data_IF_250155546356
#
_entry.id   IF_250155546356
#
_cell.length_a   1.000
_cell.length_b   1.000
_cell.length_c   1.000
_cell.angle_alpha   90.00
_cell.angle_beta   90.00
_cell.angle_gamma   90.00
#
_symmetry.space_group_name_H-M   'P 1'
#
loop_
_entity.id
_entity.type
_entity.pdbx_description
1 polymer ?
#
# COMPACT_ATOMS: atom_id res chain seq x y z
N UNK A 1 13.66 24.28 -25.16
CA UNK A 1 12.73 24.77 -24.87
C UNK A 1 11.55 23.44 -24.39
N UNK A 2 12.14 22.02 -24.58
CA UNK A 2 11.98 20.90 -23.42
C UNK A 2 11.40 20.82 -22.13
N UNK A 3 12.37 22.00 -21.48
CA UNK A 3 13.01 22.33 -20.35
C UNK A 3 11.50 22.87 -19.53
N UNK A 4 10.85 23.94 -20.27
CA UNK A 4 9.74 24.40 -19.60
C UNK A 4 8.53 23.78 -19.59
N UNK A 5 8.51 22.57 -20.15
CA UNK A 5 7.01 22.03 -20.18
C UNK A 5 7.18 20.61 -18.65
N UNK A 6 8.25 20.88 -18.44
CA UNK A 6 8.25 19.67 -17.06
C UNK A 6 7.60 20.92 -15.55
N UNK A 7 7.45 22.00 -16.00
CA UNK A 7 7.67 22.79 -14.96
C UNK A 7 5.89 23.14 -14.16
N UNK A 8 5.27 22.54 -15.25
CA UNK A 8 3.94 22.91 -15.36
C UNK A 8 3.35 21.32 -14.73
N UNK A 9 3.25 20.79 -14.14
CA UNK A 9 2.56 19.53 -13.75
C UNK A 9 1.92 20.19 -12.65
N UNK A 10 0.59 20.52 -12.90
CA UNK A 10 -0.30 21.02 -11.57
C UNK A 10 -0.12 20.13 -10.56
N UNK A 11 -0.23 20.41 -9.46
CA UNK A 11 -0.54 19.53 -8.14
C UNK A 11 -1.85 20.47 -7.68
N UNK A 12 -3.02 19.59 -6.93
CA UNK A 12 -3.99 19.77 -6.83
C UNK A 12 -4.00 19.63 -5.68
N UNK A 13 -4.48 20.17 -4.42
CA UNK A 13 -4.58 19.98 -2.90
C UNK A 13 -6.30 20.02 -3.12
N UNK A 14 -6.97 19.15 -2.44
CA UNK A 14 -8.69 18.83 -2.71
C UNK A 14 -8.79 18.68 -0.89
N UNK A 15 -9.35 19.93 -0.21
CA UNK A 15 -9.91 19.84 0.67
C UNK A 15 -11.25 19.39 0.47
N UNK A 16 -11.85 17.99 1.45
CA UNK A 16 -12.51 17.72 1.62
C UNK A 16 -13.45 18.62 3.36
N UNK A 17 -14.75 18.48 3.00
CA UNK A 17 -15.46 19.25 4.03
C UNK A 17 -15.18 18.47 5.42
N UNK A 18 -14.94 18.96 6.50
CA UNK A 18 -14.44 17.96 7.50
C UNK A 18 -16.44 17.45 7.80
N UNK A 19 -16.84 16.10 7.53
CA UNK A 19 -18.15 15.46 7.98
C UNK A 19 -17.92 16.02 10.11
N UNK A 20 -18.89 17.00 9.72
CA UNK A 20 -19.45 17.41 11.14
C UNK A 20 -19.79 15.74 12.43
N UNK A 21 -18.43 15.58 12.87
CA UNK A 21 -19.20 14.76 13.95
C UNK A 21 -19.85 15.51 15.34
N UNK A 22 -21.22 15.50 15.20
CA UNK A 22 -22.21 15.96 16.24
C UNK A 22 -21.68 15.96 17.51
N UNK A 23 -20.92 15.35 17.96
CA UNK A 23 -20.56 15.02 19.38
C UNK A 23 -19.23 15.29 19.55
N UNK A 24 -18.28 15.96 20.25
CA UNK A 24 -16.86 16.51 20.70
C UNK A 24 -15.86 15.46 21.43
N UNK A 25 -16.70 14.30 21.39
CA UNK A 25 -15.64 12.85 21.80
C UNK A 25 -16.05 11.85 21.53
N UNK A 26 -16.07 12.18 19.98
CA UNK A 26 -16.38 10.48 19.32
C UNK A 26 -15.00 10.43 18.85
N UNK A 27 -14.42 9.69 18.97
CA UNK A 27 -13.10 8.44 18.34
C UNK A 27 -13.31 7.90 16.97
N UNK A 28 -12.68 7.99 15.71
CA UNK A 28 -13.37 7.63 14.80
C UNK A 28 -11.65 6.77 14.24
N UNK A 29 -11.91 6.09 12.95
CA UNK A 29 -10.65 5.51 12.31
C UNK A 29 -10.40 6.60 11.42
N UNK A 30 -8.76 6.69 11.74
CA UNK A 30 -7.99 7.05 10.93
C UNK A 30 -6.80 6.84 10.02
N UNK A 31 -6.86 6.48 8.96
CA UNK A 31 -5.12 5.85 8.59
C UNK A 31 -3.91 6.26 8.55
N UNK A 32 -3.43 5.26 9.65
CA UNK A 32 -2.17 5.30 9.81
C UNK A 32 -1.20 5.03 9.17
N UNK A 33 -1.24 3.70 7.99
CA UNK A 33 -0.79 3.73 7.29
C UNK A 33 -1.49 3.38 6.07
N UNK A 34 -1.21 3.73 4.76
CA UNK A 34 -1.69 2.99 3.40
C UNK A 34 -1.14 2.54 2.54
N UNK A 35 -1.34 1.86 1.23
CA UNK A 35 -0.87 1.58 0.11
C UNK A 35 -1.66 1.17 -1.00
N UNK A 36 -1.61 1.59 -1.97
CA UNK A 36 -2.24 1.28 -3.49
C UNK A 36 -1.87 -0.14 -3.92
N UNK A 37 -3.04 -0.82 -4.09
CA UNK A 37 -3.33 -2.24 -4.33
C UNK A 37 -2.91 -2.66 -5.51
N UNK A 38 -1.91 -3.53 -6.24
CA UNK A 38 -1.54 -4.05 -7.74
C UNK A 38 -1.73 -5.44 -7.88
N UNK A 39 -1.77 -5.95 -9.01
CA UNK A 39 -2.05 -7.48 -9.61
C UNK A 39 -0.49 -7.65 -9.86
N UNK A 40 0.37 -8.15 -8.77
CA UNK A 40 1.57 -8.01 -9.08
C UNK A 40 1.82 -9.89 -9.97
N UNK A 41 1.03 -10.67 -9.71
CA UNK A 41 1.23 -11.56 -9.47
C UNK A 41 1.06 -12.39 -10.59
N UNK A 42 0.48 -11.87 -11.79
CA UNK A 42 0.17 -11.94 -13.74
C UNK A 42 1.33 -11.11 -14.22
N UNK A 43 2.04 -10.74 -13.71
CA UNK A 43 3.25 -10.27 -14.85
C UNK A 43 3.90 -10.93 -15.18
N UNK A 44 4.57 -11.19 -16.20
CA UNK A 44 5.59 -11.89 -16.69
C UNK A 44 6.43 -11.65 -16.60
N UNK A 45 6.99 -10.07 -15.73
CA UNK A 45 8.32 -9.44 -15.07
C UNK A 45 8.04 -9.34 -13.82
N UNK A 46 7.61 -9.68 -13.16
CA UNK A 46 6.87 -9.83 -12.00
C UNK A 46 8.38 -10.48 -10.59
N UNK A 47 8.84 -9.41 -10.19
CA UNK A 47 10.02 -9.42 -9.55
C UNK A 47 10.47 -11.05 -8.88
N UNK A 48 11.60 -11.77 -9.28
CA UNK A 48 11.87 -13.21 -8.92
C UNK A 48 11.14 -13.41 -7.45
N UNK A 49 11.38 -12.58 -6.72
CA UNK A 49 10.52 -12.51 -5.38
C UNK A 49 9.20 -13.28 -5.71
N UNK A 50 7.91 -12.92 -6.75
CA UNK A 50 6.61 -13.39 -6.31
C UNK A 50 6.57 -14.81 -7.52
N UNK A 51 7.41 -14.51 -8.60
CA UNK A 51 7.63 -16.28 -9.07
C UNK A 51 8.23 -17.67 -8.09
N UNK A 52 9.07 -16.96 -6.35
CA UNK A 52 9.86 -17.68 -5.66
C UNK A 52 8.53 -17.74 -4.82
N UNK A 53 7.56 -17.30 -4.78
CA UNK A 53 6.74 -16.97 -3.60
C UNK A 53 5.65 -18.16 -4.39
N UNK A 54 5.36 -17.93 -5.42
CA UNK A 54 4.26 -19.35 -6.08
C UNK A 54 5.06 -20.67 -5.88
N UNK A 55 6.52 -20.79 -5.84
CA UNK A 55 6.92 -22.16 -6.16
C UNK A 55 6.79 -22.61 -4.33
N UNK A 56 7.42 -21.66 -3.39
CA UNK A 56 7.02 -21.73 -2.29
C UNK A 56 5.84 -22.03 -1.97
N UNK A 57 4.69 -21.40 -1.78
CA UNK A 57 3.42 -21.60 -2.02
C UNK A 57 2.88 -22.55 -2.54
N UNK A 58 3.42 -23.60 -3.52
CA UNK A 58 2.81 -24.59 -4.26
C UNK A 58 2.41 -25.66 -3.44
N UNK A 59 2.81 -25.93 -1.74
CA UNK A 59 1.94 -26.34 -1.12
C UNK A 59 0.97 -26.03 0.04
N UNK A 60 0.39 -24.66 -0.71
CA UNK A 60 -0.52 -23.85 -0.18
C UNK A 60 -0.53 -23.19 1.22
N UNK A 61 0.80 -23.05 2.16
CA UNK A 61 0.74 -22.93 2.86
C UNK A 61 1.81 -21.92 3.75
N UNK A 62 1.79 -20.71 4.10
CA UNK A 62 2.56 -19.76 4.30
C UNK A 62 2.38 -18.72 5.30
N UNK A 63 3.32 -18.13 5.81
CA UNK A 63 3.27 -16.55 6.15
C UNK A 63 3.78 -15.56 5.81
N UNK A 64 3.03 -14.21 5.36
CA UNK A 64 3.55 -13.44 5.25
C UNK A 64 3.56 -12.81 6.55
N UNK A 65 5.19 -12.25 6.55
CA UNK A 65 5.42 -11.23 7.40
C UNK A 65 5.77 -9.77 6.75
N UNK A 66 5.16 -8.83 7.25
CA UNK A 66 5.17 -7.75 6.57
C UNK A 66 5.74 -6.70 7.98
N UNK A 67 7.11 -5.67 8.05
CA UNK A 67 6.73 -4.51 8.23
C UNK A 67 6.92 -2.96 8.16
N UNK A 68 6.15 -2.21 8.81
CA UNK A 68 5.65 -1.18 8.41
C UNK A 68 5.72 -0.04 9.37
N UNK A 69 6.27 1.37 9.25
CA UNK A 69 5.51 2.32 9.93
C UNK A 69 4.41 2.67 10.08
N UNK A 70 3.83 3.14 11.09
CA UNK A 70 2.58 3.78 11.40
C UNK A 70 3.19 5.51 11.38
N UNK A 71 1.84 6.02 10.64
CA UNK A 71 2.11 7.64 11.16
C UNK A 71 1.64 7.89 12.66
N UNK A 72 0.83 7.27 12.97
CA UNK A 72 -0.06 7.91 14.03
C UNK A 72 0.11 6.96 15.14
N UNK A 73 0.44 7.22 16.65
CA UNK A 73 0.20 6.43 17.37
C UNK A 73 -0.93 5.86 18.21
N UNK A 74 -1.42 5.07 19.12
CA UNK A 74 -2.92 4.97 19.38
C UNK A 74 -2.51 3.26 20.36
N UNK A 75 -3.72 2.69 20.78
CA UNK A 75 -4.00 1.48 21.01
C UNK A 75 -4.55 0.38 20.30
N UNK A 76 -6.06 0.73 19.77
CA UNK A 76 -6.81 -0.05 18.81
C UNK A 76 -6.91 0.47 17.43
N UNK A 77 -6.61 -0.63 16.82
CA UNK A 77 -5.93 -0.71 15.46
C UNK A 77 -6.54 -1.23 14.70
N UNK A 78 -7.51 -0.94 13.06
CA UNK A 78 -8.11 -1.82 12.69
C UNK A 78 -6.99 -1.89 11.28
N UNK A 79 -6.75 -3.03 10.24
CA UNK A 79 -6.05 -3.49 9.26
C UNK A 79 -7.17 -4.02 8.11
N UNK A 80 -6.88 -3.38 7.08
CA UNK A 80 -7.90 -3.78 5.74
C UNK A 80 -6.81 -4.81 4.96
N UNK A 81 -7.04 -6.04 4.81
CA UNK A 81 -6.36 -6.69 4.25
C UNK A 81 -7.35 -7.19 2.74
N UNK A 82 -7.11 -7.27 1.63
CA UNK A 82 -7.72 -7.52 0.33
C UNK A 82 -7.61 -8.52 -0.74
N UNK A 83 -8.07 -8.83 -1.61
CA UNK A 83 -8.24 -10.04 -2.25
C UNK A 83 -8.96 -9.87 -3.74
N UNK A 84 -8.97 -8.07 -3.88
CA UNK A 84 -9.13 -7.90 -4.83
C UNK A 84 -9.00 -8.18 -6.22
N UNK A 85 -7.59 -8.76 -6.72
CA UNK A 85 -7.21 -9.09 -7.93
C UNK A 85 -7.28 -10.92 -7.63
N UNK A 86 -7.52 -11.40 -6.41
CA UNK A 86 -8.03 -12.57 -6.12
C UNK A 86 -8.93 -13.28 -7.29
N UNK A 87 -8.45 -14.58 -8.26
CA UNK A 87 -8.83 -15.40 -8.84
C UNK A 87 -10.10 -16.34 -8.34
N UNK A 88 -10.06 -16.28 -6.73
CA UNK A 88 -10.83 -17.27 -6.05
C UNK A 88 -10.57 -17.04 -4.36
N UNK A 89 -11.79 -17.59 -3.85
CA UNK A 89 -11.49 -17.02 -2.17
C UNK A 89 -10.29 -17.31 -1.81
N UNK A 90 -9.83 -16.15 -0.78
CA UNK A 90 -8.45 -16.58 -0.08
C UNK A 90 -8.99 -16.49 1.14
N UNK A 91 -8.25 -18.24 2.10
CA UNK A 91 -8.34 -18.30 3.20
C UNK A 91 -6.94 -18.00 3.86
N UNK A 92 -7.40 -17.22 5.15
CA UNK A 92 -6.17 -16.39 6.21
C UNK A 92 -6.68 -17.47 7.29
N UNK A 93 -5.72 -18.01 8.10
CA UNK A 93 -5.45 -19.28 9.40
C UNK A 93 -5.58 -17.96 10.39
N UNK A 94 -4.86 -17.38 10.42
CA UNK A 94 -4.46 -15.88 11.36
C UNK A 94 -3.57 -14.81 10.84
N UNK A 95 -3.79 -14.15 11.79
CA UNK A 95 -3.03 -12.48 11.46
C UNK A 95 -2.68 -12.20 12.64
N UNK A 96 -1.80 -11.77 12.93
CA UNK A 96 -0.84 -11.02 14.44
C UNK A 96 -0.43 -9.93 13.96
N UNK A 97 -0.06 -8.80 15.06
CA UNK A 97 0.51 -7.58 14.98
C UNK A 97 0.99 -7.54 16.54
N UNK A 98 2.68 -7.03 15.99
CA UNK A 98 3.82 -6.81 17.14
C UNK A 98 4.52 -5.62 16.74
N UNK A 99 5.44 -4.90 17.24
CA UNK A 99 6.12 -4.54 17.39
C UNK A 99 7.44 -5.13 16.54
N UNK A 100 8.32 -3.54 15.97
CA UNK A 100 9.38 -4.53 15.53
C UNK A 100 10.49 -4.14 17.04
N UNK A 101 11.43 -5.77 17.04
CA UNK A 101 12.40 -5.62 17.92
C UNK A 101 13.57 -5.26 17.44
N UNK A 102 14.69 -5.41 18.54
CA UNK A 102 16.01 -4.77 18.41
C UNK A 102 16.86 -5.77 17.01
N UNK A 103 16.14 -7.13 16.86
CA UNK A 103 17.06 -8.27 16.31
C UNK A 103 17.08 -7.67 14.53
N UNK A 104 16.56 -6.74 14.20
CA UNK A 104 16.72 -6.79 12.50
C UNK A 104 15.26 -5.99 11.90
N UNK A 105 14.77 -5.69 11.01
CA UNK A 105 13.97 -5.40 10.21
C UNK A 105 12.67 -6.09 10.09
N UNK A 106 13.38 -7.73 10.64
CA UNK A 106 12.31 -8.66 10.69
C UNK A 106 11.74 -9.15 12.19
N UNK A 107 12.48 -8.68 12.76
CA UNK A 107 12.86 -8.88 14.22
C UNK A 107 11.44 -8.49 15.18
N UNK A 108 10.58 -9.02 16.04
CA UNK A 108 9.62 -8.85 16.55
C UNK A 108 10.04 -8.88 17.95
N UNK A 109 9.57 -7.86 18.79
CA UNK A 109 9.31 -7.31 20.20
C UNK A 109 8.72 -8.63 20.76
N UNK A 110 9.80 -9.27 21.91
CA UNK A 110 9.04 -10.04 23.24
C UNK A 110 8.00 -9.23 23.77
N UNK A 111 6.27 -10.37 23.83
CA UNK A 111 5.31 -9.91 24.75
C UNK A 111 4.45 -8.95 24.09
N UNK A 112 4.68 -8.59 22.73
CA UNK A 112 4.16 -6.98 22.14
C UNK A 112 3.45 -8.07 20.73
N UNK A 113 3.23 -9.10 20.78
CA UNK A 113 2.39 -9.85 19.97
C UNK A 113 0.83 -10.15 20.14
N UNK A 114 -0.02 -9.15 19.52
CA UNK A 114 -1.56 -9.50 19.78
C UNK A 114 -2.17 -9.87 18.51
N UNK A 115 -3.17 -11.05 18.85
CA UNK A 115 -3.88 -11.57 17.79
C UNK A 115 -5.05 -10.79 16.95
N UNK A 116 -4.69 -10.81 16.13
CA UNK A 116 -5.77 -9.49 15.18
C UNK A 116 -7.24 -10.81 14.73
N UNK A 117 -8.51 -10.21 14.83
CA UNK A 117 -9.62 -10.73 14.40
C UNK A 117 -11.01 -9.95 13.89
N UNK A 118 -12.03 -10.60 12.96
CA UNK A 118 -12.63 -10.06 12.44
C UNK A 118 -13.42 -9.31 13.61
N UNK A 119 -14.79 -8.44 13.00
CA UNK A 119 -15.50 -7.88 13.95
C UNK A 119 -16.60 -8.40 14.81
N UNK A 120 -16.76 -9.85 14.06
CA UNK A 120 -17.44 -10.69 14.66
C UNK A 120 -16.82 -11.98 15.85
N UNK A 121 -15.46 -11.78 16.15
CA UNK A 121 -14.53 -11.96 16.75
C UNK A 121 -13.47 -13.28 16.30
N UNK A 122 -13.92 -13.54 14.87
CA UNK A 122 -12.95 -14.84 14.36
C UNK A 122 -11.70 -14.56 14.31
N UNK A 123 -10.83 -15.08 14.43
CA UNK A 123 -9.34 -15.38 14.16
C UNK A 123 -8.86 -15.88 12.73
N UNK A 124 -9.52 -16.86 12.26
CA UNK A 124 -9.50 -17.46 11.27
C UNK A 124 -10.54 -16.88 10.02
N UNK A 125 -10.40 -16.58 8.93
CA UNK A 125 -12.03 -16.16 7.64
C UNK A 125 -11.26 -16.43 6.62
N UNK A 126 -12.01 -16.27 5.78
CA UNK A 126 -11.45 -15.93 3.96
C UNK A 126 -12.53 -14.82 4.04
N UNK A 127 -11.44 -14.43 2.73
CA UNK A 127 -11.89 -13.05 2.13
C UNK A 127 -12.26 -13.50 0.59
N UNK A 128 -13.46 -13.38 0.22
CA UNK A 128 -13.69 -13.32 -1.03
C UNK A 128 -12.99 -12.97 -2.51
N UNK A 129 -12.90 -13.41 -3.30
CA UNK A 129 -12.59 -12.49 -4.54
C UNK A 129 -13.12 -11.11 -4.65
N UNK A 130 -12.52 -10.21 -4.89
CA UNK A 130 -12.71 -8.76 -5.40
C UNK A 130 -13.25 -8.29 -3.78
N UNK A 131 -12.81 -9.12 -2.67
CA UNK A 131 -13.59 -8.33 -2.04
C UNK A 131 -12.31 -7.78 -0.54
N UNK A 132 -12.44 -7.27 0.25
CA UNK A 132 -11.34 -6.94 1.48
C UNK A 132 -12.26 -7.65 2.63
N UNK A 133 -11.59 -7.24 3.73
CA UNK A 133 -11.89 -7.82 5.17
C UNK A 133 -10.89 -7.02 5.91
N UNK A 134 -11.84 -6.30 6.97
CA UNK A 134 -11.34 -5.79 7.84
C UNK A 134 -11.12 -6.93 9.86
N UNK A 135 -9.94 -6.44 9.70
CA UNK A 135 -9.20 -7.20 11.48
C UNK A 135 -9.04 -6.29 12.14
N UNK A 136 -9.20 -6.48 13.32
CA UNK A 136 -9.20 -5.45 14.54
C UNK A 136 -8.12 -5.87 15.73
N UNK A 137 -7.37 -5.49 15.89
CA UNK A 137 -6.62 -5.53 17.25
C UNK A 137 -6.30 -4.62 18.14
N UNK A 138 -5.79 -4.58 19.49
CA UNK A 138 -5.42 -3.94 20.42
C UNK A 138 -4.17 -4.23 20.89
N UNK A 139 -3.18 -3.23 21.16
CA UNK A 139 -2.23 -3.51 22.22
C UNK A 139 -2.19 -3.18 23.39
N UNK A 140 -1.96 -3.81 24.47
CA UNK A 140 -1.93 -3.37 25.93
C UNK A 140 -1.69 -1.92 26.60
N UNK A 141 -0.74 -1.15 25.99
CA UNK A 141 -0.78 0.20 25.93
C UNK A 141 -0.52 0.93 24.92
N UNK A 142 -1.05 2.02 24.47
CA UNK A 142 -0.79 2.76 23.44
C UNK A 142 0.59 2.93 22.99
N UNK A 143 0.43 2.53 21.49
CA UNK A 143 1.66 3.01 20.85
C UNK A 143 2.31 3.91 20.43
N UNK A 144 3.52 4.78 20.59
CA UNK A 144 3.52 6.05 19.81
C UNK A 144 3.46 5.96 18.43
N UNK A 145 3.61 6.94 17.56
CA UNK A 145 3.89 7.79 16.64
C UNK A 145 4.94 6.78 16.12
N UNK A 146 5.00 7.08 14.56
CA UNK A 146 6.13 6.25 13.77
C UNK A 146 6.82 5.08 14.65
N UNK A 147 5.87 4.26 15.17
CA UNK A 147 6.26 2.73 15.55
C UNK A 147 6.29 1.91 14.39
N UNK A 148 6.95 1.31 14.25
CA UNK A 148 7.36 -0.17 13.37
C UNK A 148 6.56 -1.49 13.97
N UNK A 149 5.66 -1.74 12.93
CA UNK A 149 4.53 -2.46 13.26
C UNK A 149 5.26 -4.10 12.57
N UNK A 150 5.09 -5.09 13.31
CA UNK A 150 5.51 -6.10 12.46
C UNK A 150 4.48 -7.05 12.57
N UNK A 151 3.46 -7.71 11.02
CA UNK A 151 2.13 -8.05 10.72
C UNK A 151 2.73 -9.60 10.32
N UNK A 152 2.14 -10.24 10.79
CA UNK A 152 2.16 -11.72 10.03
C UNK A 152 0.73 -12.56 10.18
N UNK A 153 0.43 -12.83 8.51
CA UNK A 153 -0.81 -13.17 8.03
C UNK A 153 -0.28 -14.41 7.19
N UNK A 154 -0.81 -15.29 8.27
CA UNK A 154 -0.85 -17.25 7.66
C UNK A 154 -2.11 -17.08 7.07
N UNK A 155 -1.50 -17.67 5.48
CA UNK A 155 -2.33 -18.00 4.41
C UNK A 155 -2.25 -19.63 4.22
N UNK A 156 -3.55 -20.49 4.53
CA UNK A 156 -3.59 -21.99 3.95
C UNK A 156 -3.80 -21.94 2.74
N UNK A 157 -3.86 -20.89 1.92
CA UNK A 157 -4.24 -21.14 0.35
C UNK A 157 -2.75 -19.90 0.02
N UNK A 158 -1.67 -19.43 0.46
CA UNK A 158 -1.05 -18.68 0.35
C UNK A 158 -0.32 -18.58 -1.16
N UNK A 159 -0.32 -19.58 -1.94
CA UNK A 159 -0.62 -19.41 -3.53
C UNK A 159 -1.75 -18.29 -4.48
N UNK A 160 -2.80 -18.40 -3.83
CA UNK A 160 -3.85 -17.57 -4.54
C UNK A 160 -3.55 -16.20 -4.08
N UNK A 161 -2.87 -15.39 -3.40
CA UNK A 161 -2.23 -14.19 -3.48
C UNK A 161 -1.82 -13.61 -4.33
N UNK A 162 -2.21 -12.56 -4.90
CA UNK A 162 -2.41 -11.61 -6.10
C UNK A 162 -2.23 -10.24 -5.42
N UNK A 163 -2.94 -9.75 -4.45
CA UNK A 163 -2.79 -8.58 -4.51
C UNK A 163 -1.46 -7.79 -3.51
N UNK A 164 -1.00 -7.27 -3.76
CA UNK A 164 0.28 -6.31 -2.73
C UNK A 164 0.29 -5.09 -3.55
N UNK A 165 0.64 -4.28 -2.01
CA UNK A 165 0.52 -2.61 -1.60
C UNK A 165 2.39 -2.57 -2.90
N UNK A 166 2.05 -1.43 -3.08
CA UNK A 166 3.55 -0.40 -3.62
C UNK A 166 3.97 0.32 -2.39
N UNK A 167 4.54 0.49 -1.57
CA UNK A 167 4.79 1.41 -0.41
C UNK A 167 6.52 1.28 0.16
N UNK A 168 6.33 2.03 0.85
CA UNK A 168 7.76 2.31 2.19
C UNK A 168 6.89 0.67 3.11
N UNK A 169 8.30 0.04 3.58
CA UNK A 169 8.28 -1.27 4.09
C UNK A 169 8.56 -2.57 3.54
N UNK A 170 8.92 -3.56 4.59
CA UNK A 170 9.21 -4.00 3.79
C UNK A 170 8.54 -6.03 4.18
N UNK A 171 8.61 -7.03 3.74
CA UNK A 171 8.11 -7.81 3.43
C UNK A 171 9.05 -9.27 3.22
N UNK A 172 8.44 -10.33 3.91
CA UNK A 172 9.13 -11.72 3.54
C UNK A 172 8.18 -12.79 3.68
N UNK A 173 8.04 -13.64 3.33
CA UNK A 173 7.37 -15.37 2.71
C UNK A 173 7.94 -16.08 3.77
N UNK A 174 7.43 -17.13 4.59
CA UNK A 174 8.09 -18.40 5.30
C UNK A 174 6.95 -19.17 4.69
N UNK A 175 7.15 -20.62 4.65
CA UNK A 175 6.50 -21.94 4.55
C UNK A 175 6.15 -22.20 6.28
N UNK A 176 5.01 -22.38 6.74
CA UNK A 176 4.21 -22.67 7.92
C UNK A 176 3.71 -21.42 8.53
N UNK A 177 2.96 -21.62 9.77
CA UNK A 177 2.67 -20.92 11.02
C UNK A 177 3.79 -20.24 11.57
N UNK A 178 4.21 -19.05 11.28
CA UNK A 178 5.14 -18.41 12.00
C UNK A 178 4.76 -16.73 12.83
N UNK A 179 3.49 -17.42 13.13
CA UNK A 179 2.32 -15.99 13.73
C UNK A 179 3.28 -15.59 14.88
N UNK A 180 3.52 -16.48 15.91
CA UNK A 180 4.57 -16.51 16.70
C UNK A 180 5.95 -16.34 17.22
N UNK A 181 6.62 -16.59 16.08
CA UNK A 181 8.21 -16.95 15.75
C UNK A 181 8.79 -15.42 15.89
N UNK A 182 9.79 -14.61 17.13
CA UNK A 182 10.19 -13.73 17.10
C UNK A 182 11.07 -13.21 15.63
N UNK A 183 11.65 -14.37 15.27
CA UNK A 183 12.27 -13.97 14.33
C UNK A 183 12.28 -15.03 12.81
N UNK A 184 12.31 -14.41 11.58
CA UNK A 184 12.08 -15.33 10.41
C UNK A 184 12.63 -16.77 10.60
N UNK A 185 14.23 -16.85 11.11
CA UNK A 185 15.09 -17.67 11.08
C UNK A 185 15.08 -18.93 12.48
N UNK A 186 14.13 -18.46 13.16
CA UNK A 186 13.89 -19.42 14.64
C UNK A 186 13.71 -21.19 14.26
N UNK A 187 13.18 -21.05 12.89
CA UNK A 187 12.95 -22.50 12.50
C UNK A 187 14.25 -23.29 11.66
N UNK A 188 14.85 -22.74 12.13
CA UNK A 188 16.17 -23.29 10.88
C UNK A 188 16.34 -23.81 9.77
N UNK A 189 15.45 -22.72 8.64
CA UNK A 189 15.44 -23.11 7.14
C UNK A 189 15.18 -21.91 7.20
N UNK A 190 16.47 -21.34 6.29
CA UNK A 190 16.62 -20.15 5.53
C UNK A 190 16.24 -20.38 4.41
N UNK A 191 16.55 -21.77 3.95
CA UNK A 191 16.01 -22.01 1.98
C UNK A 191 14.34 -21.69 2.35
N UNK A 192 13.31 -21.41 3.17
CA UNK A 192 11.81 -21.33 2.89
C UNK A 192 11.98 -19.62 3.31
N UNK A 193 13.04 -18.83 3.40
CA UNK A 193 12.54 -17.68 3.33
C UNK A 193 12.73 -16.68 2.24
N UNK A 194 11.47 -15.98 1.95
CA UNK A 194 11.91 -15.38 0.56
C UNK A 194 11.39 -13.48 0.21
N UNK A 195 12.53 -13.16 0.68
CA UNK A 195 12.64 -11.60 0.63
C UNK A 195 11.76 -11.10 -0.74
N UNK A 196 10.55 -10.33 -0.17
CA UNK A 196 9.70 -9.82 -1.73
C UNK A 196 10.05 -8.58 -1.87
N UNK A 197 11.02 -7.87 -1.00
CA UNK A 197 11.80 -6.68 -1.50
C UNK A 197 12.77 -6.94 -2.61
N UNK A 198 12.51 -6.20 -4.05
CA UNK A 198 13.57 -7.02 -4.88
C UNK A 198 15.02 -5.78 -4.44
N UNK A 199 16.22 -6.36 -4.05
CA UNK A 199 17.27 -5.92 -3.61
C UNK A 199 17.25 -4.65 -4.13
N UNK A 200 16.73 -4.15 -5.30
CA UNK A 200 17.28 -2.92 -6.31
C UNK A 200 16.25 -1.63 -5.97
N UNK A 201 15.86 -1.39 -4.52
CA UNK A 201 16.15 0.24 -3.84
C UNK A 201 14.56 0.46 -3.73
N UNK A 202 13.56 0.34 -5.28
CA UNK A 202 12.62 1.26 -4.95
C UNK A 202 10.98 0.47 -5.27
N UNK A 203 11.28 -0.69 -4.89
CA UNK A 203 9.97 -2.02 -4.82
C UNK A 203 9.73 -2.33 -3.52
N UNK A 204 9.10 -2.14 -2.65
CA UNK A 204 8.74 -2.88 -1.83
C UNK A 204 7.24 -3.59 -1.84
N UNK A 205 7.19 -4.28 -2.34
CA UNK A 205 5.67 -5.31 -2.26
C UNK A 205 5.12 -6.45 -1.12
N UNK A 206 3.99 -5.39 -0.72
CA UNK A 206 3.46 -5.63 0.44
C UNK A 206 2.36 -6.61 0.43
N UNK A 207 2.10 -7.88 0.42
CA UNK A 207 1.32 -8.69 -0.02
C UNK A 207 0.21 -8.27 1.19
N UNK A 208 -1.40 -8.57 0.50
CA UNK A 208 -2.72 -8.56 0.90
C UNK A 208 -2.97 -7.33 2.01
N UNK A 209 -1.73 -6.58 2.23
CA UNK A 209 -2.20 -5.13 3.38
C UNK A 209 -2.57 -3.98 2.15
N UNK A 210 -3.59 -3.14 2.52
CA UNK A 210 -4.07 -2.17 2.30
C UNK A 210 -4.20 -1.29 3.22
N UNK A 211 -4.43 -1.32 4.02
CA UNK A 211 -4.55 0.07 4.67
C UNK A 211 -4.43 -0.64 6.61
N UNK A 212 -3.61 0.55 7.58
CA UNK A 212 -3.72 0.68 8.72
C UNK A 212 -4.33 1.24 9.42
N UNK A 213 -5.72 1.58 9.95
CA UNK A 213 -6.08 2.71 10.78
C UNK A 213 -5.50 2.38 12.42
N UNK A 214 -5.75 3.34 13.29
CA UNK A 214 -5.59 3.84 14.20
C UNK A 214 -6.96 4.58 14.65
N UNK A 215 -7.38 4.13 15.94
CA UNK A 215 -9.12 4.76 17.13
C UNK A 215 -8.44 6.24 17.50
N UNK A 216 -8.68 7.29 16.91
CA UNK A 216 -8.11 8.99 17.16
C UNK A 216 -9.07 9.29 17.57
N UNK A 217 -8.90 10.83 18.23
CA UNK A 217 -9.78 11.89 18.24
C UNK A 217 -10.59 12.52 17.17
N UNK A 218 -11.46 13.02 17.24
CA UNK A 218 -12.30 13.80 16.39
C UNK A 218 -11.65 14.92 15.44
N UNK A 219 -10.87 15.51 16.10
CA UNK A 219 -9.54 16.26 15.31
C UNK A 219 -8.50 15.70 14.63
N UNK A 220 -8.43 14.45 14.62
CA UNK A 220 -7.44 13.41 13.92
C UNK A 220 -7.53 13.78 12.54
N UNK A 221 -6.72 13.52 11.39
CA UNK A 221 -7.34 13.44 10.26
C UNK A 221 -6.34 12.65 9.39
N UNK A 222 -6.50 12.05 8.61
CA UNK A 222 -5.30 11.92 7.19
C UNK A 222 -5.37 12.98 6.04
N UNK A 223 -4.29 12.82 5.64
CA UNK A 223 -3.47 13.38 3.97
C UNK A 223 -3.16 12.73 3.43
N UNK A 224 -3.96 11.96 2.21
CA UNK A 224 -3.42 10.97 1.29
C UNK A 224 -2.39 11.91 -0.01
N UNK A 225 -1.56 11.50 -0.54
CA UNK A 225 -1.17 11.74 -1.60
C UNK A 225 -0.84 10.87 -2.44
N UNK A 226 -1.59 11.39 -3.36
CA UNK A 226 -2.10 9.91 -5.02
C UNK A 226 -1.54 10.72 -6.20
N UNK A 227 -0.62 9.52 -6.82
CA UNK A 227 -0.24 9.92 -8.26
C UNK A 227 0.80 9.07 -8.51
N UNK A 228 2.26 9.20 -9.27
CA UNK A 228 3.02 8.63 -9.99
C UNK A 228 4.12 8.49 -9.04
N UNK A 229 5.33 8.08 -9.60
CA UNK A 229 6.64 8.34 -8.91
C UNK A 229 7.21 9.57 -8.98
N UNK A 230 6.71 11.12 -8.73
CA UNK A 230 7.20 12.17 -8.33
C UNK A 230 6.58 12.67 -7.40
N UNK A 231 5.78 11.66 -7.00
CA UNK A 231 5.16 11.93 -5.45
C UNK A 231 5.67 10.74 -4.22
N UNK A 232 6.26 9.49 -4.59
CA UNK A 232 6.54 8.46 -3.97
C UNK A 232 6.59 8.56 -2.31
N UNK A 233 7.08 7.81 -1.59
CA UNK A 233 6.98 7.80 -0.31
C UNK A 233 8.21 8.92 0.38
N UNK A 234 8.98 9.58 -0.36
CA UNK A 234 10.06 10.67 0.10
C UNK A 234 9.03 11.74 0.87
N UNK A 235 8.24 12.68 -0.17
CA UNK A 235 7.42 13.48 0.01
C UNK A 235 6.71 13.73 1.14
N UNK A 236 5.80 12.55 0.88
CA UNK A 236 4.96 12.06 2.31
C UNK A 236 5.60 11.85 3.30
N UNK A 237 6.64 11.31 3.68
CA UNK A 237 7.21 10.82 4.79
C UNK A 237 7.61 12.69 5.58
N UNK A 238 8.56 13.37 4.24
CA UNK A 238 9.36 14.33 4.90
C UNK A 238 7.98 15.35 5.23
N UNK A 239 7.40 15.20 5.04
CA UNK A 239 6.12 16.49 5.55
C UNK A 239 5.50 15.81 7.09
N UNK A 240 5.39 13.92 6.91
CA UNK A 240 4.94 13.57 7.91
C UNK A 240 6.03 13.67 9.28
N UNK A 241 7.44 13.77 8.74
CA UNK A 241 8.07 14.25 9.53
C UNK A 241 8.22 15.63 10.33
N UNK A 242 8.15 16.92 9.17
CA UNK A 242 7.78 18.11 9.53
C UNK A 242 6.88 18.19 10.48
N UNK A 243 5.62 18.15 10.27
CA UNK A 243 4.42 17.84 11.14
C UNK A 243 4.68 17.57 12.44
N UNK A 244 5.55 16.62 12.76
CA UNK A 244 5.70 16.15 14.17
C UNK A 244 6.68 16.98 14.74
N UNK A 245 7.72 17.30 14.09
CA UNK A 245 8.65 18.04 14.53
C UNK A 245 8.37 19.70 14.91
N UNK A 246 7.29 20.02 14.10
CA UNK A 246 6.45 21.24 14.63
C UNK A 246 5.36 20.95 15.72
N UNK A 247 4.89 19.61 16.08
CA UNK A 247 4.14 19.61 17.63
C UNK A 247 2.75 19.85 16.48
N UNK A 248 2.83 19.05 15.54
CA UNK A 248 1.58 18.71 14.71
C UNK A 248 1.41 16.93 14.60
N UNK A 249 0.20 16.21 16.35
CA UNK A 249 0.19 15.16 16.60
C UNK A 249 -0.91 14.43 16.10
N UNK A 250 -1.84 14.98 15.33
CA UNK A 250 -2.77 14.81 15.05
C UNK A 250 -3.23 14.62 13.35
N UNK A 251 -2.26 14.88 12.64
CA UNK A 251 -2.34 14.61 11.24
C UNK A 251 -1.33 13.23 10.83
N UNK A 252 -2.01 12.64 9.93
CA UNK A 252 -1.36 11.01 9.14
C UNK A 252 -1.11 11.44 7.74
N UNK A 253 -0.18 11.34 7.09
CA UNK A 253 0.17 11.57 5.64
C UNK A 253 0.87 9.72 4.98
N UNK A 254 -0.23 9.70 4.21
CA UNK A 254 -0.11 8.71 3.26
C UNK A 254 0.24 8.94 2.40
N UNK A 255 0.36 7.67 1.68
CA UNK A 255 1.24 7.68 0.18
C UNK A 255 -0.37 6.66 -0.56
N UNK A 256 -1.01 6.95 -1.71
CA UNK A 256 -1.05 6.34 -2.53
C UNK A 256 -0.97 6.38 -4.16
N UNK A 257 0.83 6.42 -3.85
CA UNK A 257 1.86 6.70 -4.91
C UNK A 257 1.80 5.64 -6.13
N UNK A 258 1.79 5.09 -7.02
CA UNK A 258 2.55 4.32 -7.79
C UNK A 258 3.15 4.41 -9.11
N UNK A 259 4.21 3.84 -9.06
CA UNK A 259 5.49 4.10 -9.82
C UNK A 259 4.90 4.06 -11.14
N UNK A 260 5.00 4.81 -12.26
CA UNK A 260 4.85 4.92 -13.55
C UNK A 260 2.97 4.88 -14.05
N UNK A 261 2.16 5.17 -13.06
CA UNK A 261 0.63 5.29 -12.74
C UNK A 261 0.69 6.52 -13.91
N UNK A 262 -0.66 6.16 -14.63
CA UNK A 262 -1.18 7.00 -15.50
C UNK A 262 -2.74 7.76 -14.92
N UNK A 263 -2.96 8.79 -15.81
CA UNK A 263 -4.07 9.83 -15.07
C UNK A 263 -5.41 8.98 -15.91
N UNK A 264 -5.53 8.36 -17.27
CA UNK A 264 -6.40 8.32 -18.05
C UNK A 264 -6.42 6.29 -18.17
N UNK A 265 -5.43 6.03 -18.38
CA UNK A 265 -4.90 4.72 -18.47
C UNK A 265 -4.42 3.46 -17.58
N UNK A 266 -5.04 2.22 -17.37
CA UNK A 266 -4.24 0.82 -16.66
C UNK A 266 -2.65 0.83 -17.34
N UNK A 267 -2.20 0.77 -16.54
CA UNK A 267 -0.66 0.10 -16.69
C UNK A 267 -0.87 -0.97 -17.47
N UNK A 268 -0.14 -0.56 -19.08
CA UNK A 268 0.05 -1.39 -20.14
C UNK A 268 1.26 -1.71 -20.62
N UNK A 269 2.77 -0.94 -19.45
CA UNK A 269 3.54 -1.18 -20.25
C UNK A 269 4.32 -2.27 -20.19
N UNK A 270 5.33 -2.45 -20.95
CA UNK A 270 6.00 -3.70 -20.33
C UNK A 270 7.42 -3.98 -19.41
N UNK A 271 7.77 -2.47 -18.97
CA UNK A 271 8.59 -2.20 -18.15
C UNK A 271 7.70 -2.81 -16.42
N UNK A 272 6.30 -2.66 -16.05
CA UNK A 272 5.86 -2.61 -14.95
C UNK A 272 4.31 -3.47 -15.34
N UNK A 273 4.28 -3.35 -16.35
CA UNK A 273 2.72 -3.80 -16.65
C UNK A 273 1.65 -3.50 -15.68
N UNK A 274 0.71 -4.81 -15.22
CA UNK A 274 0.33 -4.45 -13.89
C UNK A 274 1.14 -3.97 -12.72
N UNK A 275 1.71 -3.77 -12.87
CA UNK A 275 2.58 -2.94 -11.42
C UNK A 275 2.42 -1.26 -11.31
N UNK A 276 2.23 -0.66 -12.74
CA UNK A 276 1.65 0.56 -13.12
C UNK A 276 0.50 0.85 -12.53
N UNK A 277 -0.31 -0.25 -12.20
CA UNK A 277 -1.65 -0.18 -11.47
C UNK A 277 -3.19 0.56 -12.43
N UNK A 278 -4.08 0.37 -11.69
CA UNK A 278 -5.11 0.89 -12.80
C UNK A 278 -4.72 2.64 -12.73
N UNK A 279 -5.61 3.13 -14.26
CA UNK A 279 -5.91 4.59 -13.82
C UNK A 279 -6.18 5.12 -12.88
N UNK A 280 -5.92 6.52 -12.39
CA UNK A 280 -5.60 6.93 -11.37
C UNK A 280 -7.38 7.64 -11.32
N UNK A 281 -8.01 7.83 -12.48
CA UNK A 281 -9.27 7.99 -12.58
C UNK A 281 -10.08 6.53 -12.27
N UNK A 282 -9.89 5.69 -12.20
CA UNK A 282 -10.38 4.49 -11.81
C UNK A 282 -10.19 4.01 -10.18
N UNK A 283 -8.83 4.18 -9.49
CA UNK A 283 -8.39 4.38 -8.48
C UNK A 283 -9.05 4.95 -7.63
N UNK A 284 -9.29 6.25 -8.07
CA UNK A 284 -9.22 7.30 -7.10
C UNK A 284 -9.89 7.46 -5.71
N UNK A 285 -11.41 6.22 -6.30
CA UNK A 285 -12.10 6.19 -4.87
C UNK A 285 -11.44 5.19 -3.42
N UNK A 286 -10.99 4.25 -4.21
CA UNK A 286 -10.41 3.91 -3.24
C UNK A 286 -9.36 3.56 -2.48
N UNK A 287 -8.61 4.23 -3.63
CA UNK A 287 -6.85 4.87 -3.05
C UNK A 287 -7.24 6.36 -2.11
N UNK A 288 -7.98 6.94 -2.54
CA UNK A 288 -7.90 8.18 -1.79
C UNK A 288 -9.24 8.85 -0.97
N UNK A 289 -10.84 8.44 -1.39
CA UNK A 289 -11.64 8.72 -1.09
C UNK A 289 -12.37 7.80 0.04
N UNK A 290 -11.97 6.71 -0.05
CA UNK A 290 -12.14 6.13 1.12
C UNK A 290 -11.47 5.47 2.21
N UNK A 291 -10.24 6.12 2.41
CA UNK A 291 -8.77 6.25 3.25
C UNK A 291 -9.48 6.67 4.13
N UNK A 292 -9.43 6.17 5.29
CA UNK A 292 -10.12 6.64 6.73
C UNK A 292 -9.51 7.60 7.47
N UNK A 293 -10.49 8.87 7.56
CA UNK A 293 -10.24 10.11 7.89
C UNK A 293 -9.93 11.10 7.40
N UNK A 294 -9.89 10.63 5.67
CA UNK A 294 -8.90 11.67 4.57
C UNK A 294 -9.63 12.77 5.08
N UNK A 295 -9.19 14.08 4.83
CA UNK A 295 -9.79 15.34 4.75
C UNK A 295 -8.81 16.12 3.51
N UNK A 296 -7.70 15.63 3.37
CA UNK A 296 -6.81 16.38 1.89
C UNK A 296 -6.41 15.60 1.31
N UNK A 297 -6.31 15.59 -0.05
CA UNK A 297 -5.67 14.77 -1.34
C UNK A 297 -4.87 15.99 -1.88
N UNK A 298 -3.67 15.50 -2.02
CA UNK A 298 -2.63 15.86 -3.17
C UNK A 298 -2.82 15.23 -4.32
N UNK A 299 -2.89 15.41 -5.43
CA UNK A 299 -2.81 14.43 -6.64
C UNK A 299 -1.49 15.17 -7.66
N UNK A 300 -1.20 14.51 -8.15
CA UNK A 300 0.12 14.75 -8.61
C UNK A 300 0.24 13.64 -9.81
N UNK A 301 0.35 13.86 -11.21
CA UNK A 301 -0.03 12.84 -11.93
C UNK A 301 -0.09 13.35 -13.35
N UNK A 302 -0.11 12.31 -14.71
CA UNK A 302 -0.37 12.86 -15.85
C UNK A 302 1.48 12.88 -16.84
N UNK A 303 2.06 13.21 -15.72
CA UNK A 303 3.32 12.94 -16.79
C UNK A 303 3.40 11.67 -17.38
N UNK A 304 3.48 10.33 -16.76
CA UNK A 304 3.44 9.10 -17.50
C UNK A 304 2.24 9.18 -18.94
N UNK A 305 1.40 9.78 -18.82
CA UNK A 305 0.23 9.79 -20.01
C UNK A 305 0.89 10.36 -21.36
N UNK A 306 1.59 11.39 -21.04
CA UNK A 306 2.67 12.22 -21.74
C UNK A 306 4.00 11.64 -22.23
N UNK A 307 4.47 10.96 -21.51
CA UNK A 307 6.03 10.40 -21.28
C UNK A 307 5.87 8.80 -22.02
N UNK A 308 5.26 8.08 -21.92
CA UNK A 308 5.16 7.18 -21.94
C UNK A 308 4.63 6.52 -23.70
N UNK A 309 3.48 7.28 -24.12
CA UNK A 309 3.46 7.35 -26.07
C UNK A 309 4.78 8.12 -26.74
N UNK A 310 5.24 9.09 -26.28
CA UNK A 310 6.03 10.39 -26.88
C UNK A 310 7.59 10.07 -26.93
N UNK A 311 8.17 9.06 -25.73
CA UNK A 311 9.32 8.77 -25.54
C UNK A 311 9.64 7.09 -25.97
N UNK A 312 9.12 7.13 -27.50
CA UNK A 312 9.82 5.47 -28.31
C UNK A 312 11.58 4.97 -27.77
N UNK A 313 12.08 6.35 -27.95
CA UNK A 313 13.71 6.57 -27.61
C UNK A 313 14.25 6.52 -26.41
N UNK A 314 13.72 6.18 -25.22
CA UNK A 314 13.74 6.05 -23.96
C UNK A 314 13.93 4.40 -23.83
N UNK A 315 14.06 3.36 -24.89
CA UNK A 315 14.76 2.69 -25.23
C UNK A 315 15.76 2.48 -24.01
N UNK A 316 17.13 3.12 -24.53
CA UNK A 316 18.09 2.55 -23.42
C UNK A 316 17.79 3.15 -22.24
N UNK A 317 16.81 3.59 -21.49
CA UNK A 317 16.86 3.38 -20.27
C UNK A 317 15.82 2.91 -19.84
N UNK A 318 15.29 2.32 -20.43
CA UNK A 318 14.35 1.13 -20.00
C UNK A 318 13.87 0.02 -20.90
N UNK A 319 15.10 -0.31 -21.32
CA UNK A 319 15.39 -1.95 -21.67
C UNK A 319 14.27 -2.29 -23.06
N UNK A 320 14.28 -1.01 -23.61
CA UNK A 320 14.00 -1.08 -25.18
C UNK A 320 11.93 -1.43 -25.14
N UNK A 321 11.28 -1.61 -24.12
CA UNK A 321 10.00 -2.05 -24.16
C UNK A 321 8.86 -1.12 -23.40
N UNK A 322 9.36 0.44 -24.22
CA UNK A 322 7.98 0.95 -23.08
C UNK A 322 7.55 1.92 -24.07
N UNK A 323 7.33 1.14 -25.53
CA UNK A 323 5.95 1.59 -26.24
C UNK A 323 5.02 1.13 -25.92
N UNK A 324 3.56 1.78 -25.56
CA UNK A 324 2.59 1.49 -25.04
C UNK A 324 2.03 1.17 -26.73
N UNK A 325 1.59 -0.36 -26.08
CA UNK A 325 1.48 -1.68 -27.70
C UNK A 325 0.37 -0.65 -28.36
N UNK A 326 -0.66 0.41 -27.75
CA UNK A 326 -1.75 0.59 -28.59
C UNK A 326 -1.43 2.01 -29.17
N UNK A 327 -0.23 2.53 -28.89
CA UNK A 327 0.25 4.05 -29.41
C UNK A 327 -1.23 5.02 -29.11
N UNK A 328 -1.57 5.03 -27.98
CA UNK A 328 -2.49 6.05 -27.54
C UNK A 328 -1.78 6.70 -27.17
N UNK A 329 -2.16 8.12 -27.58
CA UNK A 329 -1.65 9.17 -26.92
C UNK A 329 -2.83 10.39 -26.46
N UNK A 330 -2.61 10.78 -25.48
CA UNK A 330 -3.61 11.87 -24.77
C UNK A 330 -3.43 13.02 -25.38
N UNK A 331 -4.99 13.67 -25.90
CA UNK A 331 -5.16 14.94 -26.08
C UNK A 331 -4.87 15.98 -24.70
N UNK A 332 -4.40 16.88 -24.66
CA UNK A 332 -4.72 18.27 -23.90
C UNK A 332 -6.16 18.18 -23.13
N UNK A 333 -6.84 18.07 -23.56
CA UNK A 333 -8.59 18.21 -23.57
C UNK A 333 -8.90 16.76 -22.20
N UNK A 334 -8.42 15.59 -23.21
CA UNK A 334 -8.09 14.79 -22.32
C UNK A 334 -7.92 14.12 -21.06
N UNK A 335 -6.60 14.79 -20.64
CA UNK A 335 -6.33 14.92 -19.60
C UNK A 335 -6.75 16.13 -18.83
N UNK A 336 -6.86 16.75 -19.03
CA UNK A 336 -7.92 18.22 -18.30
C UNK A 336 -9.53 17.19 -17.60
N UNK A 337 -9.63 16.96 -18.65
CA UNK A 337 -11.02 15.96 -18.10
C UNK A 337 -11.13 15.07 -17.50
N UNK A 338 -9.64 13.97 -17.35
CA UNK A 338 -9.29 13.38 -16.43
C UNK A 338 -9.08 13.96 -14.83
N UNK A 339 -8.41 15.28 -14.73
CA UNK A 339 -8.67 16.33 -13.75
C UNK A 339 -9.95 16.55 -13.41
N UNK A 340 -10.62 16.50 -14.36
CA UNK A 340 -12.15 16.70 -13.99
C UNK A 340 -13.23 15.77 -13.57
N UNK A 341 -12.90 14.42 -14.12
CA UNK A 341 -13.45 13.36 -13.20
C UNK A 341 -13.26 13.21 -12.08
N UNK A 342 -11.78 13.74 -11.47
CA UNK A 342 -11.35 13.15 -10.23
C UNK A 342 -12.03 14.67 -8.96
N UNK A 343 -11.83 15.60 -8.94
CA UNK A 343 -13.06 16.87 -8.81
C UNK A 343 -14.25 16.45 -8.34
N UNK A 344 -14.80 15.65 -9.78
CA UNK A 344 -16.21 15.29 -10.13
C UNK A 344 -16.67 14.61 -8.95
N UNK A 345 -15.83 13.38 -8.48
CA UNK A 345 -16.03 12.23 -7.68
C UNK A 345 -15.83 12.85 -6.15
N UNK A 346 -15.26 13.78 -5.84
CA UNK A 346 -15.09 14.99 -4.56
C UNK A 346 -16.51 15.25 -4.02
#
# INVERSE_FOLDING_TARGET
SLLLCFAMLCSMALSLAPQASADGSSEHWVAAWHGSVLNAAEDSQAPKAISSISSLAASGRGTFRIQVPTQLGGKDFRMTLTNYYGTGSLSVGKVTAGLQGSEGLSGQASGTTVTAKTSNGKSSFSIAKGATQDVFFSFPNAIPEGSSLIINIYCTSAKKVRDFALTGGSAWFQYGDITSDKNLNALGNAANLVSINNGEGDYNLLPLLQEIDVKASADTYATVFIGDSTITNSIPNILQDNLQKNGVHNASVVSSAIKGNELLQDGAGKLQGPLEGAALTTRFQMDALEVAGVQKIFVKIGANDILHPLLPDLKEWFDGSNTRPDGYVPTAEQIIGGYQNLIDQV
#
